data_IF_388552792317
#
_entry.id   IF_388552792317
#
_cell.length_a   1.000
_cell.length_b   1.000
_cell.length_c   1.000
_cell.angle_alpha   90.00
_cell.angle_beta   90.00
_cell.angle_gamma   90.00
#
_symmetry.space_group_name_H-M   'P 1'
#
loop_
_entity.id
_entity.type
_entity.pdbx_description
1 polymer ?
#
# COMPACT_ATOMS: atom_id res chain seq x y z
N UNK A 1 -5.07 5.83 -5.28
CA UNK A 1 -5.14 4.93 -5.85
C UNK A 1 -4.60 3.68 -5.36
N UNK A 2 -5.21 2.63 -6.12
CA UNK A 2 -5.44 0.93 -5.68
C UNK A 2 -4.66 0.41 -6.94
N UNK A 3 -3.94 0.15 -7.04
CA UNK A 3 -3.37 -0.89 -7.85
C UNK A 3 -3.72 -2.64 -7.92
N UNK A 4 -4.45 -2.94 -8.92
CA UNK A 4 -5.16 -4.44 -9.33
C UNK A 4 -4.28 -5.17 -9.96
N UNK A 5 -3.88 -6.73 -10.01
CA UNK A 5 -4.08 -7.61 -10.33
C UNK A 5 -4.65 -8.99 -10.39
N UNK A 6 -5.79 -9.23 -11.16
CA UNK A 6 -6.51 -10.33 -10.40
C UNK A 6 -7.35 -10.34 -9.08
N UNK A 7 -8.15 -9.40 -8.76
CA UNK A 7 -8.68 -8.72 -7.64
C UNK A 7 -10.52 -8.56 -7.47
N UNK A 8 -10.91 -8.77 -8.55
CA UNK A 8 -12.43 -8.50 -8.59
C UNK A 8 -12.91 -8.57 -7.12
N UNK A 9 -12.97 -9.57 -6.72
CA UNK A 9 -13.31 -10.12 -5.28
C UNK A 9 -13.33 -8.91 -4.35
N UNK A 10 -12.51 -8.25 -4.29
CA UNK A 10 -12.09 -7.62 -2.90
C UNK A 10 -11.99 -6.05 -3.44
N UNK A 11 -11.50 -5.83 -5.10
CA UNK A 11 -11.34 -4.08 -5.32
C UNK A 11 -12.84 -2.97 -5.36
N UNK A 12 -13.89 -3.79 -5.33
CA UNK A 12 -15.06 -2.88 -4.53
C UNK A 12 -15.60 -2.18 -3.70
N UNK A 13 -14.95 -3.45 -2.77
CA UNK A 13 -15.38 -3.61 -1.09
C UNK A 13 -14.27 -1.80 -0.58
N UNK A 14 -12.49 -2.31 -1.40
CA UNK A 14 -11.44 -1.34 -1.09
C UNK A 14 -11.88 -0.25 -1.10
N UNK A 15 -12.33 0.25 -2.36
CA UNK A 15 -13.08 1.40 -3.26
C UNK A 15 -14.41 2.64 -2.43
N UNK A 16 -15.34 1.51 -1.76
CA UNK A 16 -16.30 2.06 -0.94
C UNK A 16 -15.71 2.23 0.49
N UNK A 17 -15.09 1.44 0.97
CA UNK A 17 -14.39 1.91 2.15
C UNK A 17 -13.60 3.52 2.33
N UNK A 18 -12.67 3.42 1.15
CA UNK A 18 -11.91 4.36 0.81
C UNK A 18 -13.14 5.81 0.37
N UNK A 19 -13.74 5.75 -0.08
CA UNK A 19 -15.16 6.96 -0.15
C UNK A 19 -15.99 7.13 0.68
N UNK A 20 -16.00 6.19 1.67
CA UNK A 20 -17.04 6.38 3.30
C UNK A 20 -15.74 6.93 4.08
N UNK A 21 -14.69 6.26 3.90
CA UNK A 21 -13.64 7.30 4.96
C UNK A 21 -12.92 8.05 4.61
N UNK A 22 -12.87 8.80 3.23
CA UNK A 22 -12.64 10.01 3.16
C UNK A 22 -13.61 11.48 2.49
N UNK A 23 -13.20 12.68 2.77
CA UNK A 23 -13.71 13.73 2.15
C UNK A 23 -13.50 13.54 0.62
N UNK A 24 -14.54 13.33 0.01
CA UNK A 24 -14.59 13.40 -1.28
C UNK A 24 -13.56 13.26 -2.76
N UNK A 25 -13.12 11.87 -2.18
CA UNK A 25 -11.40 11.14 -2.79
C UNK A 25 -11.66 11.37 -4.30
N UNK A 26 -10.64 11.28 -5.02
CA UNK A 26 -10.43 11.05 -6.53
C UNK A 26 -9.92 9.63 -6.68
N UNK A 27 -10.72 8.23 -6.49
CA UNK A 27 -10.70 7.17 -6.22
C UNK A 27 -10.10 6.33 -7.57
N UNK A 28 -8.90 6.60 -8.08
CA UNK A 28 -8.10 6.16 -9.42
C UNK A 28 -7.62 4.57 -8.81
N UNK A 29 -8.45 3.36 -9.81
CA UNK A 29 -8.09 1.91 -9.60
C UNK A 29 -6.93 1.96 -11.55
N UNK A 30 -5.87 1.01 -10.80
CA UNK A 30 -4.65 1.40 -11.83
C UNK A 30 -4.25 -0.37 -12.58
N UNK A 31 -4.78 -0.92 -12.99
CA UNK A 31 -5.07 -2.71 -13.78
C UNK A 31 -4.12 -3.01 -14.13
N UNK A 32 -3.35 -3.63 -13.89
CA UNK A 32 -1.82 -4.34 -14.57
C UNK A 32 -3.04 -5.17 -15.66
N UNK A 33 -3.87 -5.54 -15.90
CA UNK A 33 -4.17 -6.68 -17.21
C UNK A 33 -4.85 -7.81 -16.31
N UNK A 34 -6.04 -7.62 -15.57
CA UNK A 34 -6.59 -8.88 -14.84
C UNK A 34 -7.67 -9.20 -16.03
N UNK A 35 -7.67 -10.23 -15.68
CA UNK A 35 -8.36 -11.33 -16.81
C UNK A 35 -9.75 -11.80 -15.85
N UNK A 36 -9.92 -11.68 -14.91
CA UNK A 36 -11.02 -12.12 -13.76
C UNK A 36 -12.18 -10.72 -13.30
N UNK A 37 -12.35 -9.86 -14.40
CA UNK A 37 -13.49 -8.98 -14.18
C UNK A 37 -12.68 -7.80 -13.07
N UNK A 38 -12.01 -7.97 -12.54
CA UNK A 38 -11.05 -6.60 -11.60
C UNK A 38 -11.48 -5.47 -11.93
N UNK A 39 -11.01 -4.92 -13.83
CA UNK A 39 -11.72 -3.60 -14.50
C UNK A 39 -13.14 -3.06 -14.03
N UNK A 40 -13.61 -4.06 -14.58
CA UNK A 40 -15.43 -4.15 -14.30
C UNK A 40 -15.79 -3.72 -13.34
N UNK A 41 -15.16 -4.75 -12.05
CA UNK A 41 -16.20 -4.22 -10.82
C UNK A 41 -15.47 -3.23 -10.33
N UNK A 42 -14.36 -2.41 -10.22
CA UNK A 42 -14.15 -0.99 -10.24
C UNK A 42 -14.72 0.14 -10.67
N UNK A 43 -14.85 -0.06 -12.05
CA UNK A 43 -15.31 1.09 -12.53
C UNK A 43 -17.20 0.98 -12.34
N UNK A 44 -17.56 -0.20 -11.99
CA UNK A 44 -18.89 -0.25 -11.20
C UNK A 44 -19.56 0.55 -9.91
N UNK A 45 -18.08 0.99 -9.70
CA UNK A 45 -17.89 1.78 -7.84
C UNK A 45 -17.85 2.94 -8.45
N UNK A 46 -18.05 3.34 -9.63
CA UNK A 46 -17.54 4.73 -10.19
C UNK A 46 -15.95 5.46 -9.92
N UNK A 47 -15.14 4.50 -9.70
CA UNK A 47 -14.12 4.90 -9.77
C UNK A 47 -13.31 4.84 -11.31
N UNK A 48 -12.24 5.94 -11.48
CA UNK A 48 -11.47 5.98 -12.82
C UNK A 48 -10.35 4.62 -12.75
N UNK A 49 -11.01 3.66 -13.94
CA UNK A 49 -9.81 2.48 -14.12
C UNK A 49 -8.91 2.88 -15.59
N UNK A 50 -8.05 2.81 -14.84
CA UNK A 50 -6.39 3.42 -16.13
C UNK A 50 -6.02 2.04 -16.16
N UNK A 51 -5.99 0.94 -17.46
CA UNK A 51 -4.91 0.32 -18.06
C UNK A 51 -3.41 0.61 -17.81
N UNK A 52 -2.39 -0.13 -17.23
CA UNK A 52 -1.23 0.12 -16.60
C UNK A 52 -0.23 -1.42 -16.37
N UNK A 53 -0.36 -2.10 -17.65
CA UNK A 53 0.70 -3.30 -17.72
C UNK A 53 2.06 -2.86 -16.98
N UNK A 54 2.71 -3.24 -16.12
CA UNK A 54 3.79 -3.61 -15.72
C UNK A 54 4.17 -3.74 -14.25
N UNK A 55 4.87 -3.19 -13.45
CA UNK A 55 5.34 -3.34 -12.20
C UNK A 55 3.90 -2.75 -11.33
N UNK A 56 4.11 -3.02 -9.87
CA UNK A 56 3.31 -2.16 -9.16
C UNK A 56 3.56 -0.69 -8.69
N UNK A 57 4.88 -0.64 -8.66
CA UNK A 57 5.60 0.94 -8.52
C UNK A 57 4.98 1.37 -9.71
N UNK A 58 5.27 0.96 -11.19
CA UNK A 58 4.47 1.67 -12.07
C UNK A 58 3.57 1.97 -12.33
N UNK A 59 2.38 1.00 -11.70
CA UNK A 59 1.37 1.43 -11.99
C UNK A 59 0.56 2.39 -10.62
N UNK A 60 0.90 2.89 -9.56
CA UNK A 60 1.35 3.81 -8.60
C UNK A 60 1.82 5.19 -9.12
N UNK A 61 2.69 4.96 -9.83
CA UNK A 61 3.33 6.09 -10.64
C UNK A 61 2.62 6.93 -11.42
N UNK A 62 1.44 6.06 -12.44
CA UNK A 62 0.45 6.31 -13.23
C UNK A 62 -0.70 6.79 -12.93
N UNK A 63 -1.27 6.25 -11.57
CA UNK A 63 -2.12 6.73 -10.44
C UNK A 63 -2.01 7.78 -10.08
N UNK A 64 -0.51 8.03 -9.15
CA UNK A 64 0.18 9.33 -9.14
C UNK A 64 -0.20 10.65 -10.24
N UNK A 65 0.09 9.92 -11.09
CA UNK A 65 0.27 11.18 -12.73
C UNK A 65 -0.81 11.74 -12.92
N UNK A 66 -2.19 10.49 -12.77
CA UNK A 66 -3.34 11.04 -13.08
C UNK A 66 -4.59 11.72 -11.93
N UNK A 67 -3.92 11.58 -10.72
CA UNK A 67 -4.66 12.05 -9.59
C UNK A 67 -4.51 13.46 -9.74
N UNK A 68 -5.68 14.49 -9.66
CA UNK A 68 -5.25 15.77 -9.58
C UNK A 68 -5.43 16.73 -8.02
N UNK A 69 -5.65 15.26 -6.85
CA UNK A 69 -5.34 16.01 -5.52
C UNK A 69 -4.21 16.10 -5.28
N UNK A 70 -4.26 17.19 -3.90
CA UNK A 70 -2.64 17.49 -3.12
C UNK A 70 -2.34 16.27 -2.24
N UNK A 71 -3.33 15.15 -1.85
CA UNK A 71 -2.82 14.13 -1.07
C UNK A 71 -2.77 12.50 -1.78
N UNK A 72 -1.69 12.26 -1.57
CA UNK A 72 -1.83 10.61 -2.57
C UNK A 72 -1.73 9.80 -1.62
N UNK A 73 -3.18 8.60 -2.02
CA UNK A 73 -3.00 7.73 -0.78
C UNK A 73 -2.77 6.63 -1.58
N UNK A 74 -1.78 5.71 -1.15
CA UNK A 74 -1.62 4.48 -1.98
C UNK A 74 -2.30 3.08 -1.07
N UNK A 75 -3.62 2.83 -1.38
CA UNK A 75 -4.15 1.48 -0.80
C UNK A 75 -3.80 -0.12 -1.98
N UNK A 76 -4.48 -0.96 -1.19
CA UNK A 76 -4.10 -2.38 -1.79
C UNK A 76 -5.80 -2.63 -2.07
N UNK A 77 -5.48 -3.43 -2.64
CA UNK A 77 -7.42 -3.57 -3.20
C UNK A 77 -7.68 -4.70 -2.36
N UNK A 78 -6.53 -5.11 -1.61
CA UNK A 78 -7.70 -5.96 -0.32
C UNK A 78 -7.60 -5.30 0.86
N UNK A 79 -7.55 -3.79 0.84
CA UNK A 79 -7.30 -3.17 2.19
C UNK A 79 -8.38 -2.32 2.93
N UNK A 80 -9.26 -2.14 3.65
CA UNK A 80 -9.98 -1.26 4.47
C UNK A 80 -9.69 -0.30 4.82
N UNK A 81 -10.17 0.96 4.64
CA UNK A 81 -9.63 2.41 5.44
C UNK A 81 -10.34 2.21 6.84
N UNK A 82 -9.99 2.72 7.97
CA UNK A 82 -10.81 2.89 8.91
C UNK A 82 -11.82 4.13 8.57
N UNK A 83 -13.12 4.20 9.56
CA UNK A 83 -13.60 5.42 9.70
C UNK A 83 -12.41 6.65 10.68
N UNK A 84 -12.47 8.04 9.85
CA UNK A 84 -11.52 9.24 10.36
C UNK A 84 -10.17 8.86 9.64
N UNK A 85 -10.31 7.87 8.82
CA UNK A 85 -8.79 8.53 7.88
C UNK A 85 -8.55 9.84 7.80
N UNK A 86 -9.67 10.46 7.25
CA UNK A 86 -9.09 11.73 6.58
C UNK A 86 -8.81 12.52 7.19
N UNK A 87 -9.31 12.48 8.79
CA UNK A 87 -8.72 13.41 9.52
C UNK A 87 -7.56 13.21 9.97
N UNK A 88 -7.53 11.47 10.15
CA UNK A 88 -6.09 11.31 10.42
C UNK A 88 -5.03 11.79 9.76
N UNK A 89 -5.08 11.47 8.62
CA UNK A 89 -4.28 11.88 7.57
C UNK A 89 -3.78 13.41 7.26
N UNK A 90 -4.93 14.16 7.15
CA UNK A 90 -4.33 15.56 8.05
C UNK A 90 -3.62 16.10 9.05
N UNK A 91 -3.88 15.98 10.13
CA UNK A 91 -3.65 16.03 10.68
C UNK A 91 -1.82 15.04 10.69
N UNK A 92 -1.65 14.32 9.86
CA UNK A 92 -0.49 13.72 10.21
C UNK A 92 0.45 14.71 8.95
N UNK A 93 -0.34 15.32 7.94
CA UNK A 93 0.58 16.05 7.10
C UNK A 93 0.87 17.27 7.74
N UNK A 94 -0.02 17.65 8.30
CA UNK A 94 0.38 19.02 9.35
C UNK A 94 1.76 18.77 10.00
N UNK A 95 2.00 17.61 10.20
CA UNK A 95 3.19 17.36 11.08
C UNK A 95 4.78 16.67 9.99
N UNK A 96 4.25 16.18 9.39
CA UNK A 96 5.25 15.98 8.19
C UNK A 96 5.11 15.18 6.77
N UNK A 97 5.51 14.98 6.40
CA UNK A 97 5.62 14.90 4.14
C UNK A 97 4.63 13.55 3.85
N UNK A 98 4.54 13.23 5.06
CA UNK A 98 4.22 11.74 4.45
C UNK A 98 3.70 10.80 5.97
N UNK A 99 2.91 10.16 5.82
CA UNK A 99 2.18 8.72 7.06
C UNK A 99 2.11 7.53 6.40
N UNK A 100 1.48 7.09 7.30
CA UNK A 100 1.52 5.45 6.99
C UNK A 100 -0.04 4.88 8.20
N UNK A 101 -0.76 4.20 8.40
CA UNK A 101 -1.60 3.69 9.04
C UNK A 101 -0.91 2.51 9.93
N UNK A 102 -1.36 2.11 10.95
CA UNK A 102 -0.93 0.64 11.48
C UNK A 102 -1.97 -0.25 10.75
N UNK A 103 -1.62 -1.99 11.06
CA UNK A 103 -1.90 -2.77 10.41
C UNK A 103 -2.78 -3.14 11.17
N UNK A 104 -4.05 -3.88 10.93
CA UNK A 104 -4.79 -5.08 11.33
C UNK A 104 -5.07 -5.95 10.51
N UNK A 105 -6.01 -7.13 10.82
CA UNK A 105 -6.62 -8.35 9.68
C UNK A 105 -7.61 -8.57 9.72
N UNK A 106 -8.59 -8.80 8.98
CA UNK A 106 -9.86 -9.35 8.45
C UNK A 106 -10.27 -10.57 9.75
N UNK A 107 -9.11 -11.09 10.01
CA UNK A 107 -9.20 -12.01 11.26
C UNK A 107 -8.12 -11.72 11.90
N UNK A 108 -8.19 -11.48 13.03
CA UNK A 108 -7.43 -10.74 14.21
C UNK A 108 -6.48 -11.74 14.80
N UNK A 109 -5.32 -11.13 14.64
CA UNK A 109 -4.06 -11.53 14.93
C UNK A 109 -3.07 -10.95 15.79
N UNK A 110 -3.87 -10.61 16.69
CA UNK A 110 -3.46 -9.40 17.81
C UNK A 110 -1.83 -9.54 18.63
N UNK A 111 -1.29 -10.75 18.33
CA UNK A 111 0.27 -11.02 19.00
C UNK A 111 1.21 -10.95 17.17
N UNK A 112 0.59 -10.87 16.07
CA UNK A 112 1.26 -10.66 15.03
C UNK A 112 0.78 -9.35 14.62
N UNK A 113 0.14 -8.53 14.63
CA UNK A 113 -0.52 -7.33 14.55
C UNK A 113 0.34 -6.19 15.54
N UNK A 114 0.69 -7.01 16.65
CA UNK A 114 1.53 -5.75 17.94
C UNK A 114 2.99 -6.09 17.19
N UNK A 115 2.91 -7.15 16.90
CA UNK A 115 4.60 -7.40 16.46
C UNK A 115 5.18 -6.44 15.29
N UNK A 116 4.39 -6.33 14.14
CA UNK A 116 4.41 -5.85 12.82
C UNK A 116 4.41 -4.10 13.18
N UNK A 117 3.25 -3.91 14.10
CA UNK A 117 2.72 -2.45 14.59
C UNK A 117 4.15 -1.65 15.52
N UNK A 118 4.66 -2.26 16.17
CA UNK A 118 6.02 -2.02 17.05
C UNK A 118 7.00 -1.99 16.03
N UNK A 119 7.29 -3.13 15.40
CA UNK A 119 8.11 -2.92 14.23
C UNK A 119 8.32 -1.65 13.35
N UNK A 120 6.95 -1.43 12.93
CA UNK A 120 7.02 0.02 12.45
C UNK A 120 7.43 0.82 13.07
N UNK A 121 6.49 1.58 14.60
CA UNK A 121 6.96 2.87 15.10
C UNK A 121 8.42 2.43 15.74
N UNK A 122 9.01 1.10 15.62
CA UNK A 122 10.39 1.43 16.61
C UNK A 122 11.45 1.72 15.40
N UNK A 123 11.32 1.00 13.81
CA UNK A 123 11.94 1.60 13.08
C UNK A 123 11.86 1.95 11.90
N UNK A 124 10.62 2.34 12.29
CA UNK A 124 9.86 3.45 11.15
C UNK A 124 10.07 2.75 9.77
N UNK A 125 9.52 1.49 9.76
CA UNK A 125 9.64 0.52 8.25
C UNK A 125 8.19 0.64 8.16
N UNK A 126 7.61 0.65 6.81
CA UNK A 126 6.37 0.93 6.46
C UNK A 126 6.14 0.16 5.16
N UNK A 127 5.24 -0.52 5.22
CA UNK A 127 5.01 -1.34 3.69
C UNK A 127 3.42 -0.85 3.36
N UNK A 128 2.87 -1.06 1.97
CA UNK A 128 2.30 -1.25 1.04
C UNK A 128 0.78 -1.17 1.67
N UNK A 129 0.50 -2.19 2.70
CA UNK A 129 -0.63 -2.79 3.47
C UNK A 129 -0.65 -1.95 4.54
N UNK A 130 0.16 -1.33 4.47
CA UNK A 130 -0.63 -0.33 5.43
C UNK A 130 -1.09 1.21 5.12
N UNK A 131 -1.62 1.45 3.71
CA UNK A 131 -2.16 2.09 3.10
C UNK A 131 -0.87 3.39 3.33
N UNK A 132 0.16 3.72 2.77
CA UNK A 132 1.26 4.42 2.80
C UNK A 132 0.49 6.25 2.00
N UNK A 133 0.63 7.32 2.39
CA UNK A 133 0.17 8.30 1.86
C UNK A 133 1.23 9.57 2.03
N UNK A 134 1.21 10.06 1.39
CA UNK A 134 2.05 11.35 0.97
C UNK A 134 1.51 13.02 0.44
N UNK A 135 2.16 14.30 0.84
CA UNK A 135 1.65 15.37 -0.15
C UNK A 135 2.55 14.81 -0.97
N UNK A 136 1.51 15.41 -2.26
CA UNK A 136 2.28 15.74 -3.80
C UNK A 136 3.08 16.03 -3.70
N UNK A 137 3.52 17.48 -3.15
CA UNK A 137 4.50 17.53 -3.22
C UNK A 137 5.69 17.05 -1.99
N UNK A 138 5.74 15.90 -1.13
CA UNK A 138 6.81 15.40 -0.74
C UNK A 138 6.47 13.77 -1.67
N UNK A 139 6.11 13.45 -2.41
CA UNK A 139 5.90 12.57 -3.15
C UNK A 139 6.74 12.77 -4.23
N UNK A 140 6.64 13.61 -4.83
CA UNK A 140 7.23 14.99 -6.26
C UNK A 140 9.03 15.25 -5.81
N UNK A 141 9.19 15.75 -4.58
CA UNK A 141 10.55 15.41 -4.54
C UNK A 141 11.24 14.69 -4.02
N UNK A 142 10.65 13.48 -4.03
CA UNK A 142 11.39 12.31 -4.24
C UNK A 142 11.33 11.92 -5.27
N UNK A 143 10.36 11.85 -6.21
CA UNK A 143 10.71 11.34 -7.49
C UNK A 143 9.67 9.99 -7.63
N UNK A 144 8.78 9.83 -6.99
CA UNK A 144 8.17 8.99 -6.77
C UNK A 144 8.61 7.56 -6.57
N UNK A 145 7.86 6.24 -6.78
CA UNK A 145 8.24 5.00 -6.56
C UNK A 145 9.15 4.72 -7.52
N UNK A 146 10.53 4.30 -7.54
CA UNK A 146 11.38 3.63 -8.34
C UNK A 146 10.84 2.43 -8.52
N UNK A 147 11.31 1.67 -10.33
CA UNK A 147 11.47 0.39 -10.73
C UNK A 147 11.56 -0.61 -10.24
N UNK A 148 11.31 -0.66 -8.69
CA UNK A 148 11.85 -1.80 -8.33
C UNK A 148 10.58 -3.12 -8.06
N UNK A 149 11.34 -4.80 -8.81
CA UNK A 149 10.74 -5.17 -8.25
C UNK A 149 9.61 -5.47 -7.16
N UNK A 150 10.30 -5.55 -6.42
CA UNK A 150 9.80 -5.55 -4.53
C UNK A 150 10.21 -4.85 -3.77
N UNK A 151 9.85 -4.24 -2.50
CA UNK A 151 10.02 -3.18 -2.20
C UNK A 151 10.20 -2.37 -1.87
N UNK A 152 9.18 -1.58 -3.14
CA UNK A 152 8.99 -0.26 -4.28
C UNK A 152 8.30 0.53 -2.70
N UNK A 153 7.52 -0.05 -2.01
CA UNK A 153 6.91 0.63 -1.00
C UNK A 153 7.84 0.88 0.26
N UNK A 154 8.73 0.21 0.86
CA UNK A 154 9.63 0.43 1.77
C UNK A 154 10.79 1.29 1.26
N UNK A 155 10.78 1.30 -0.01
CA UNK A 155 12.44 2.55 -0.19
C UNK A 155 11.40 3.84 -0.61
N UNK A 156 9.96 4.21 -0.98
CA UNK A 156 9.55 5.18 -0.81
C UNK A 156 9.33 5.48 0.17
N UNK A 157 8.87 4.67 1.34
CA UNK A 157 8.48 5.43 2.88
C UNK A 157 10.14 5.13 3.18
N UNK A 158 11.03 4.89 3.07
CA UNK A 158 12.56 5.45 3.74
C UNK A 158 13.21 6.65 2.99
N UNK A 159 12.42 7.20 1.57
CA UNK A 159 12.80 8.15 1.39
C UNK A 159 11.96 8.81 1.71
N UNK A 160 10.82 9.25 1.89
CA UNK A 160 9.91 10.36 2.65
C UNK A 160 10.29 10.63 3.88
N UNK A 161 10.90 9.36 4.58
CA UNK A 161 11.34 9.70 5.98
C UNK A 161 12.23 10.56 6.08
N UNK A 162 13.24 10.56 5.06
CA UNK A 162 14.28 11.28 5.10
C UNK A 162 13.92 12.85 4.98
N UNK A 163 12.91 13.28 3.31
CA UNK A 163 13.24 14.28 2.71
C UNK A 163 12.12 15.35 4.07
N UNK A 164 11.18 14.90 4.58
CA UNK A 164 10.11 15.82 5.44
C UNK A 164 9.45 14.71 6.44
N UNK A 165 9.93 13.37 7.30
CA UNK A 165 9.64 13.12 8.05
C UNK A 165 8.08 12.18 7.58
N UNK A 166 8.38 10.97 8.15
CA UNK A 166 6.82 10.40 8.00
C UNK A 166 6.01 9.99 9.14
N UNK A 167 4.96 9.91 9.41
CA UNK A 167 3.79 9.56 10.65
C UNK A 167 3.51 8.30 10.67
N UNK A 168 4.10 7.54 11.51
CA UNK A 168 2.67 6.49 11.89
C UNK A 168 1.44 6.67 12.49
N UNK A 169 -0.10 6.82 11.86
CA UNK A 169 -1.08 7.04 12.49
C UNK A 169 -1.66 6.24 12.77
N UNK A 170 -2.12 6.48 14.45
CA UNK A 170 -2.75 5.46 15.35
C UNK A 170 -3.90 4.49 14.98
N UNK A 171 -5.01 4.94 13.34
CA UNK A 171 -5.79 4.07 13.20
C UNK A 171 -5.14 3.13 12.71
N UNK A 172 -5.62 1.99 12.66
CA UNK A 172 -5.14 0.28 11.95
C UNK A 172 -6.45 0.33 10.59
N UNK A 173 -5.59 0.22 9.69
CA UNK A 173 -6.16 -0.32 8.02
C UNK A 173 -6.80 -1.51 8.55
N UNK A 174 -7.49 -2.13 8.02
CA UNK A 174 -7.93 -3.97 7.85
C UNK A 174 -7.55 -5.04 6.55
N UNK A 175 -6.66 -5.23 6.43
CA UNK A 175 -5.93 -6.10 5.05
C UNK A 175 -6.42 -7.34 5.35
N UNK A 176 -6.48 -7.93 4.12
CA UNK A 176 -7.03 -9.33 4.03
C UNK A 176 -5.73 -10.30 4.12
N UNK A 177 -6.14 -11.77 5.39
CA UNK A 177 -5.29 -12.39 5.72
C UNK A 177 -4.72 -13.50 4.41
N UNK A 178 -5.88 -13.65 3.32
CA UNK A 178 -5.43 -14.48 2.03
C UNK A 178 -4.09 -15.05 1.57
N UNK A 179 -3.49 -14.19 1.34
CA UNK A 179 -2.49 -14.99 1.26
C UNK A 179 -1.53 -15.02 2.58
N UNK A 180 -1.79 -15.38 3.58
CA UNK A 180 -0.97 -16.21 4.86
C UNK A 180 -2.03 -17.26 4.98
N UNK A 181 -2.72 -17.55 4.24
CA UNK A 181 -4.13 -18.91 3.80
C UNK A 181 -3.14 -19.98 2.88
N UNK A 182 -2.77 -19.78 1.78
CA UNK A 182 -1.92 -19.98 0.73
C UNK A 182 -0.78 -20.91 0.37
N UNK A 183 -0.24 -20.29 1.62
CA UNK A 183 1.38 -21.31 1.60
C UNK A 183 1.93 -21.33 2.96
N UNK A 184 0.83 -21.78 3.49
CA UNK A 184 1.34 -21.76 5.19
C UNK A 184 1.86 -20.47 5.77
N UNK A 185 1.17 -20.22 7.19
CA UNK A 185 1.43 -19.26 8.00
C UNK A 185 3.02 -18.98 8.10
N UNK A 186 3.30 -19.87 8.84
CA UNK A 186 4.80 -19.87 9.56
C UNK A 186 5.88 -19.42 8.37
N UNK A 187 5.50 -20.70 6.94
CA UNK A 187 6.75 -20.18 5.64
C UNK A 187 6.44 -19.14 5.43
N UNK A 188 5.30 -18.19 5.35
CA UNK A 188 5.25 -17.12 4.67
C UNK A 188 5.67 -15.92 5.37
N UNK A 189 5.25 -16.18 7.00
CA UNK A 189 6.30 -15.09 7.72
C UNK A 189 7.85 -15.12 7.51
N UNK A 190 8.40 -16.07 7.50
CA UNK A 190 9.74 -16.66 7.43
C UNK A 190 10.20 -16.01 6.36
N UNK A 191 9.99 -16.19 5.39
CA UNK A 191 9.95 -16.25 4.05
C UNK A 191 9.77 -14.45 3.87
N UNK A 192 8.80 -13.53 4.49
CA UNK A 192 8.84 -12.35 4.26
C UNK A 192 9.69 -11.60 5.17
N UNK A 193 10.31 -12.42 6.23
CA UNK A 193 11.06 -11.89 7.38
C UNK A 193 12.55 -12.02 6.54
N UNK A 194 12.77 -12.86 6.17
CA UNK A 194 14.23 -13.49 5.53
C UNK A 194 14.41 -11.98 4.51
N UNK A 195 13.34 -12.03 3.50
CA UNK A 195 13.69 -10.55 2.64
C UNK A 195 14.06 -10.04 3.10
N UNK A 196 13.27 -9.13 4.25
CA UNK A 196 13.15 -7.75 4.66
C UNK A 196 14.98 -7.76 5.07
N UNK A 197 15.26 -8.85 6.07
CA UNK A 197 16.35 -8.63 6.75
C UNK A 197 17.81 -8.88 5.44
N UNK A 198 17.34 -9.88 4.27
CA UNK A 198 18.08 -9.68 3.10
C UNK A 198 18.42 -8.12 2.51
N UNK A 199 17.14 -7.24 2.23
CA UNK A 199 17.14 -6.34 1.70
C UNK A 199 17.51 -5.03 2.71
N UNK A 200 17.50 -5.23 3.47
CA UNK A 200 18.73 -4.17 5.04
C UNK A 200 20.10 -4.80 4.74
N UNK A 201 20.22 -5.44 4.62
CA UNK A 201 21.44 -5.82 4.08
C UNK A 201 22.26 -5.30 2.43
N UNK A 202 21.02 -5.09 2.11
CA UNK A 202 21.60 -4.20 0.88
C UNK A 202 21.55 -5.55 -0.45
N UNK A 203 21.09 -6.38 -0.58
CA UNK A 203 20.87 -7.65 -1.31
C UNK A 203 20.20 -6.91 -2.32
N UNK A 204 20.64 -6.75 -3.74
CA UNK A 204 19.84 -5.97 -4.66
C UNK A 204 17.87 -6.58 -4.91
N UNK A 205 17.38 -5.89 -4.90
CA UNK A 205 15.76 -6.48 -5.14
C UNK A 205 15.37 -6.79 -6.26
N UNK A 206 16.29 -7.04 -7.39
CA UNK A 206 15.79 -8.06 -8.57
C UNK A 206 16.49 -9.25 -7.94
N UNK A 207 17.34 -9.92 -7.15
CA UNK A 207 17.96 -10.65 -6.66
C UNK A 207 16.78 -11.42 -5.70
N UNK A 208 16.45 -10.49 -4.89
CA UNK A 208 15.03 -10.84 -4.18
C UNK A 208 13.80 -11.67 -4.69
N UNK A 209 13.66 -10.65 -5.60
CA UNK A 209 12.49 -10.68 -6.79
C UNK A 209 11.99 -12.30 -7.03
N UNK A 210 13.87 -13.14 -7.23
CA UNK A 210 13.38 -14.47 -7.87
C UNK A 210 13.17 -15.24 -7.01
N UNK A 211 12.84 -14.72 -6.12
CA UNK A 211 13.20 -15.52 -4.43
C UNK A 211 11.07 -15.49 -4.23
N UNK A 212 10.71 -14.53 -4.35
CA UNK A 212 9.36 -14.33 -4.20
C UNK A 212 8.51 -14.20 -5.19
N UNK A 213 7.75 -15.46 -4.81
CA UNK A 213 6.38 -15.62 -6.26
C UNK A 213 5.74 -14.73 -6.41
N UNK A 214 5.16 -14.28 -7.64
CA UNK A 214 4.33 -12.95 -8.01
C UNK A 214 2.95 -13.67 -6.74
N UNK A 215 2.25 -12.88 -6.37
CA UNK A 215 1.20 -13.39 -5.60
C UNK A 215 0.21 -13.81 -7.37
N UNK A 216 -0.18 -14.57 -7.08
CA UNK A 216 -1.47 -15.41 -7.59
C UNK A 216 -2.74 -15.17 -6.85
#
# INVERSE_FOLDING_TARGET
>A
MIPTLDEAATVADSVRAARAALPDPEVIVVDAGSGDGTAAAAAATGASVLSAPGTRAEAMNRGAAAATGDVLLFLHADTLLPAGAGAAIAAALARAGAGAFRIGFDRPRPLLERAINARSRIFRIVYGDQALFASRRAFDRVGGYRPLPIMEDRDLAARLRRSGGLVLVPLAVTTSARRHRSDGHARTIARNWLIQLLYTLRVPPERLARRYPPAR
#
